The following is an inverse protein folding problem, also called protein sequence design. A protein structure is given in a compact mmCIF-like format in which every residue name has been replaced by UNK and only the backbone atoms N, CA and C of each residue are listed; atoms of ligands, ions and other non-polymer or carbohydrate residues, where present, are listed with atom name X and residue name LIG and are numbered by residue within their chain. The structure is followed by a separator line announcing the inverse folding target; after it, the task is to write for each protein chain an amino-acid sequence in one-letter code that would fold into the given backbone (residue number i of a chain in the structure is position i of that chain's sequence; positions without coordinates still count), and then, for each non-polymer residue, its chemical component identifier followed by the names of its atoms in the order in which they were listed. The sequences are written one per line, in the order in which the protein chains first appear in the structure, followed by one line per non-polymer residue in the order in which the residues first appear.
data_IF_918270270704
#
_entry.id   IF_918270270704
#
_cell.length_a   1.000
_cell.length_b   1.000
_cell.length_c   1.000
_cell.angle_alpha   90.00
_cell.angle_beta   90.00
_cell.angle_gamma   90.00
#
_symmetry.space_group_name_H-M   'P 1'
#
loop_
_entity.id
_entity.type
_entity.pdbx_description
1 polymer ?
#
# COMPACT_ATOMS: atom_id res chain seq x y z
N UNK A 1 -34.83 8.49 -20.79
CA UNK A 1 -34.18 8.31 -22.02
C UNK A 1 -34.70 6.94 -22.47
N UNK A 2 -35.98 6.83 -22.62
CA UNK A 2 -36.25 5.94 -24.55
C UNK A 2 -35.70 4.91 -24.51
N UNK A 3 -36.29 3.12 -24.50
CA UNK A 3 -37.24 3.09 -25.03
C UNK A 3 -37.35 1.30 -25.00
N UNK A 4 -38.33 1.08 -24.72
CA UNK A 4 -38.93 -0.63 -25.00
C UNK A 4 -40.02 -0.19 -26.01
N UNK A 5 -40.09 -1.29 -26.37
CA UNK A 5 -40.84 -1.61 -27.72
C UNK A 5 -40.61 -2.84 -28.20
N UNK A 6 -41.84 -3.77 -28.54
CA UNK A 6 -42.79 -3.93 -28.50
C UNK A 6 -43.72 -4.64 -27.93
N UNK A 7 -45.04 -4.22 -28.05
CA UNK A 7 -46.19 -5.17 -27.58
C UNK A 7 -47.48 -4.83 -28.78
N UNK A 8 -47.94 -5.40 -29.21
CA UNK A 8 -49.35 -5.74 -29.96
C UNK A 8 -49.81 -6.91 -31.00
N UNK A 9 -50.59 -7.96 -30.61
CA UNK A 9 -52.10 -7.43 -30.37
C UNK A 9 -52.59 -8.68 -30.72
N UNK A 10 -53.95 -9.69 -29.96
CA UNK A 10 -55.06 -9.24 -30.82
C UNK A 10 -56.15 -9.51 -29.42
N UNK A 11 -57.09 -8.45 -29.54
CA UNK A 11 -58.58 -8.15 -29.04
C UNK A 11 -59.84 -9.11 -29.50
N UNK A 12 -60.70 -9.32 -28.19
CA UNK A 12 -61.80 -9.37 -28.41
C UNK A 12 -62.57 -9.27 -27.83
N UNK A 13 -63.42 -8.32 -27.55
CA UNK A 13 -64.69 -7.55 -27.09
C UNK A 13 -66.03 -8.01 -27.80
N UNK A 14 -67.15 -7.86 -27.33
CA UNK A 14 -67.76 -7.60 -26.50
C UNK A 14 -69.08 -8.14 -25.89
N UNK A 15 -69.76 -8.04 -24.72
CA UNK A 15 -71.25 -7.90 -24.23
C UNK A 15 -71.87 -8.27 -23.50
N UNK A 16 -72.39 -8.01 -23.09
CA UNK A 16 -73.27 -8.15 -21.24
C UNK A 16 -74.98 -8.82 -22.00
N UNK A 17 -75.31 -10.14 -20.69
CA UNK A 17 -76.06 -9.87 -19.66
C UNK A 17 -76.34 -10.36 -19.19
N UNK A 18 -77.19 -10.01 -17.72
CA UNK A 18 -77.70 -11.02 -16.78
C UNK A 18 -78.19 -12.42 -17.03
N UNK A 19 -79.11 -12.83 -15.74
CA UNK A 19 -79.67 -13.72 -15.88
C UNK A 19 -79.68 -14.96 -15.14
N UNK A 20 -79.80 -15.30 -14.23
CA UNK A 20 -79.92 -16.98 -13.56
C UNK A 20 -80.20 -17.78 -14.11
N UNK A 21 -80.01 -19.08 -13.65
CA UNK A 21 -80.37 -20.51 -13.65
C UNK A 21 -79.52 -21.40 -14.46
N UNK A 22 -79.76 -22.27 -13.09
CA UNK A 22 -79.45 -24.03 -13.30
C UNK A 22 -78.93 -24.88 -14.57
N UNK A 23 -77.93 -25.70 -14.14
CA UNK A 23 -78.03 -26.99 -14.62
C UNK A 23 -76.99 -27.63 -15.12
N UNK A 24 -75.40 -28.14 -14.90
CA UNK A 24 -74.94 -29.20 -15.64
C UNK A 24 -74.15 -29.39 -17.03
N UNK A 25 -73.09 -30.01 -17.22
CA UNK A 25 -72.24 -31.25 -16.87
C UNK A 25 -70.91 -30.72 -16.88
N UNK A 26 -70.32 -31.85 -16.09
CA UNK A 26 -68.42 -31.68 -16.18
C UNK A 26 -67.89 -32.65 -17.42
N UNK A 27 -66.88 -32.13 -17.64
CA UNK A 27 -65.75 -32.94 -18.11
C UNK A 27 -64.56 -33.41 -17.28
N UNK A 28 -64.18 -34.55 -17.43
CA UNK A 28 -63.13 -35.42 -16.59
C UNK A 28 -62.14 -34.56 -16.89
N UNK A 29 -61.13 -34.33 -15.94
CA UNK A 29 -59.75 -33.76 -16.09
C UNK A 29 -58.84 -34.92 -15.75
N UNK A 30 -57.29 -35.29 -16.77
CA UNK A 30 -56.47 -35.98 -16.65
C UNK A 30 -55.83 -35.66 -15.67
N UNK A 31 -54.94 -37.23 -14.92
CA UNK A 31 -54.62 -37.15 -12.89
C UNK A 31 -53.67 -36.34 -12.69
N UNK A 32 -53.72 -35.31 -11.87
CA UNK A 32 -52.59 -34.52 -11.09
C UNK A 32 -51.73 -35.34 -10.78
N UNK A 33 -50.39 -35.14 -11.14
CA UNK A 33 -49.33 -35.74 -10.15
C UNK A 33 -48.91 -34.86 -9.02
N UNK A 34 -49.10 -35.70 -7.44
CA UNK A 34 -49.35 -35.16 -6.64
C UNK A 34 -47.57 -34.57 -6.47
N UNK A 35 -47.56 -32.96 -6.28
CA UNK A 35 -46.05 -32.79 -5.38
C UNK A 35 -46.30 -33.19 -3.75
N UNK A 36 -45.30 -33.69 -4.05
CA UNK A 36 -45.13 -34.11 -2.49
C UNK A 36 -44.14 -33.23 -1.17
N UNK A 37 -44.88 -32.72 -0.78
CA UNK A 37 -44.70 -31.82 0.44
C UNK A 37 -43.28 -31.91 1.35
N UNK A 38 -42.81 -33.09 0.99
CA UNK A 38 -41.77 -33.69 1.77
C UNK A 38 -40.14 -33.59 1.57
N UNK A 39 -39.58 -33.13 2.40
CA UNK A 39 -38.32 -32.61 2.15
C UNK A 39 -37.53 -34.38 1.93
N UNK A 40 -36.52 -34.22 0.76
CA UNK A 40 -35.64 -35.40 1.02
C UNK A 40 -34.18 -34.96 0.97
N UNK A 41 -33.67 -36.09 0.97
CA UNK A 41 -31.75 -35.82 1.60
C UNK A 41 -31.40 -34.80 0.56
N UNK A 42 -31.73 -35.16 -0.85
CA UNK A 42 -31.30 -34.46 -2.26
C UNK A 42 -31.31 -32.95 -2.16
N UNK A 43 -32.68 -32.52 -1.27
CA UNK A 43 -32.86 -31.07 -1.22
C UNK A 43 -32.30 -30.87 -0.07
N UNK A 44 -31.83 -30.98 0.89
CA UNK A 44 -30.64 -30.84 1.65
C UNK A 44 -29.31 -30.79 1.41
N UNK A 45 -28.89 -31.53 0.22
CA UNK A 45 -27.60 -31.84 -0.02
C UNK A 45 -27.32 -30.86 -0.95
N UNK A 46 -28.55 -30.26 -1.97
CA UNK A 46 -28.94 -28.88 -2.72
C UNK A 46 -28.80 -27.71 -1.89
N UNK A 47 -29.23 -27.57 -0.84
CA UNK A 47 -29.83 -26.44 0.01
C UNK A 47 -28.29 -26.21 0.71
N UNK A 48 -27.42 -26.88 1.08
CA UNK A 48 -25.97 -26.32 1.62
C UNK A 48 -24.96 -25.94 0.39
N UNK A 49 -25.16 -27.18 -0.51
CA UNK A 49 -24.58 -26.62 -1.73
C UNK A 49 -22.61 -26.79 -1.65
N UNK A 50 -22.43 -27.73 -0.73
CA UNK A 50 -21.17 -27.63 -0.28
C UNK A 50 -20.16 -28.10 -1.55
N UNK A 51 -18.70 -27.34 -1.77
CA UNK A 51 -17.70 -27.38 -2.34
C UNK A 51 -17.13 -28.41 -2.07
N UNK A 52 -17.05 -29.38 -2.60
CA UNK A 52 -16.40 -31.17 -2.48
C UNK A 52 -14.83 -30.67 -2.73
N UNK A 53 -14.17 -29.85 -2.66
CA UNK A 53 -12.87 -29.47 -2.51
C UNK A 53 -12.54 -28.92 -0.98
N UNK A 54 -13.29 -29.08 -0.44
CA UNK A 54 -13.16 -28.73 1.19
C UNK A 54 -12.88 -30.48 1.71
N UNK A 55 -11.64 -30.22 3.09
CA UNK A 55 -11.87 -31.32 3.76
C UNK A 55 -13.56 -31.47 4.61
N UNK A 56 -13.72 -32.32 5.33
CA UNK A 56 -14.89 -32.77 5.92
C UNK A 56 -14.97 -31.48 7.45
N UNK A 57 -14.39 -31.59 7.91
CA UNK A 57 -13.74 -30.57 8.92
C UNK A 57 -14.78 -29.13 8.19
N UNK A 58 -14.14 -28.56 7.26
CA UNK A 58 -14.15 -27.08 6.70
C UNK A 58 -15.70 -27.44 6.27
N UNK A 59 -16.12 -28.41 5.53
CA UNK A 59 -17.48 -28.76 4.92
C UNK A 59 -18.53 -28.56 6.09
N UNK A 60 -18.19 -29.43 7.22
CA UNK A 60 -19.07 -29.42 8.57
C UNK A 60 -19.44 -27.99 9.33
N UNK A 61 -18.61 -27.01 8.92
CA UNK A 61 -18.34 -25.96 9.76
C UNK A 61 -19.03 -24.93 8.55
N UNK A 62 -19.15 -24.72 7.88
CA UNK A 62 -19.37 -24.13 6.52
C UNK A 62 -21.33 -24.55 6.62
N UNK A 63 -21.88 -25.91 6.69
CA UNK A 63 -23.07 -26.28 6.42
C UNK A 63 -23.68 -25.86 8.12
N UNK A 64 -23.10 -25.77 9.24
CA UNK A 64 -23.19 -24.86 10.96
C UNK A 64 -23.44 -23.72 10.54
N UNK A 65 -22.78 -22.74 9.98
CA UNK A 65 -22.74 -21.54 9.88
C UNK A 65 -24.04 -21.20 8.64
N UNK A 66 -24.41 -22.03 7.98
CA UNK A 66 -26.00 -22.42 6.72
C UNK A 66 -26.97 -22.09 6.82
N UNK A 67 -27.77 -21.30 7.95
CA UNK A 67 -28.68 -21.38 8.50
C UNK A 67 -29.98 -20.56 7.77
N UNK A 68 -30.45 -20.63 8.13
CA UNK A 68 -32.22 -19.79 7.62
C UNK A 68 -32.61 -20.21 6.13
N UNK A 69 -33.74 -19.23 5.73
CA UNK A 69 -34.89 -19.34 4.55
C UNK A 69 -33.76 -19.61 3.52
N UNK A 70 -33.96 -20.82 2.82
CA UNK A 70 -33.64 -21.07 0.79
C UNK A 70 -34.98 -21.79 0.44
N UNK A 71 -35.00 -20.95 -1.38
CA UNK A 71 -35.94 -22.18 -2.05
C UNK A 71 -35.19 -22.77 -2.98
N UNK A 72 -35.13 -24.53 -2.89
CA UNK A 72 -34.52 -25.57 -3.01
C UNK A 72 -35.53 -26.77 -4.44
N UNK A 73 -35.78 -26.49 -5.56
CA UNK A 73 -36.59 -27.53 -5.87
C UNK A 73 -37.87 -26.84 -6.33
N UNK A 74 -38.22 -25.66 -5.88
CA UNK A 74 -39.90 -25.03 -5.41
C UNK A 74 -40.27 -25.22 -4.05
N UNK A 75 -39.31 -25.68 -2.72
CA UNK A 75 -40.19 -25.96 -1.88
C UNK A 75 -39.08 -24.66 -0.86
N UNK A 76 -39.78 -23.93 0.59
CA UNK A 76 -39.72 -22.69 0.62
C UNK A 76 -38.66 -23.79 2.09
N UNK A 77 -37.59 -24.07 2.30
CA UNK A 77 -37.21 -24.69 3.44
C UNK A 77 -36.26 -23.52 3.85
N UNK A 78 -36.12 -23.96 5.63
CA UNK A 78 -35.92 -23.23 6.55
C UNK A 78 -35.22 -23.97 7.44
N UNK A 79 -33.73 -23.77 7.55
CA UNK A 79 -32.69 -24.77 8.14
C UNK A 79 -32.86 -24.17 9.58
N UNK A 80 -33.28 -24.57 10.93
CA UNK A 80 -32.50 -23.58 12.11
C UNK A 80 -31.03 -24.78 12.78
N UNK A 81 -30.83 -25.16 12.97
CA UNK A 81 -30.26 -26.93 13.69
C UNK A 81 -29.81 -27.56 12.51
N UNK A 82 -28.52 -27.45 12.72
CA UNK A 82 -27.27 -28.60 12.27
C UNK A 82 -26.57 -29.33 13.05
N UNK A 83 -25.95 -30.69 13.47
CA UNK A 83 -25.13 -30.75 13.89
C UNK A 83 -25.00 -32.34 13.60
N UNK A 84 -23.72 -32.50 14.07
CA UNK A 84 -23.23 -33.68 13.54
C UNK A 84 -22.90 -35.01 14.08
N UNK A 85 -23.63 -35.71 13.38
CA UNK A 85 -24.15 -37.16 13.98
C UNK A 85 -22.71 -38.18 13.69
N UNK A 86 -21.97 -37.89 13.01
CA UNK A 86 -20.85 -38.92 12.14
C UNK A 86 -20.06 -38.00 11.72
N UNK A 87 -18.52 -38.16 11.45
CA UNK A 87 -17.30 -37.85 10.60
C UNK A 87 -16.47 -38.71 10.23
N UNK A 88 -15.96 -39.10 9.31
CA UNK A 88 -15.00 -40.04 8.82
C UNK A 88 -14.35 -39.20 7.32
N UNK A 89 -13.13 -38.71 7.94
CA UNK A 89 -12.53 -37.62 7.53
C UNK A 89 -11.24 -38.51 6.64
N UNK A 90 -11.28 -39.98 6.68
CA UNK A 90 -10.17 -40.78 5.58
C UNK A 90 -11.39 -41.21 4.47
N UNK A 91 -12.06 -41.54 4.89
CA UNK A 91 -13.56 -41.39 3.39
C UNK A 91 -14.09 -40.13 2.58
N UNK A 92 -13.64 -39.37 3.21
CA UNK A 92 -14.15 -37.50 2.98
C UNK A 92 -15.90 -38.01 3.38
N UNK A 93 -16.38 -38.48 4.09
CA UNK A 93 -18.00 -38.41 4.10
C UNK A 93 -18.48 -38.09 5.77
N UNK A 94 -19.36 -37.56 6.10
CA UNK A 94 -20.57 -36.99 7.14
C UNK A 94 -21.49 -36.91 6.94
N UNK A 95 -22.07 -37.22 8.36
CA UNK A 95 -23.87 -36.85 8.39
C UNK A 95 -23.89 -36.39 9.10
N UNK A 96 -25.05 -35.68 9.34
CA UNK A 96 -25.70 -34.09 9.64
C UNK A 96 -27.10 -34.30 10.30
N UNK A 97 -27.51 -34.40 11.00
CA UNK A 97 -28.76 -33.98 11.51
C UNK A 97 -28.96 -32.21 11.49
N UNK A 98 -30.11 -32.50 10.38
CA UNK A 98 -30.97 -31.22 10.12
C UNK A 98 -31.79 -31.05 10.45
N UNK A 99 -32.37 -29.78 11.21
CA UNK A 99 -33.72 -29.62 11.87
C UNK A 99 -34.15 -28.18 10.87
N UNK A 100 -35.57 -28.37 10.64
CA UNK A 100 -35.93 -27.06 10.26
C UNK A 100 -37.50 -27.11 9.81
N UNK A 101 -38.15 -26.44 9.07
CA UNK A 101 -39.41 -25.84 8.50
C UNK A 101 -39.43 -26.63 6.72
N UNK A 102 -40.63 -26.97 6.40
CA UNK A 102 -41.07 -26.98 4.64
C UNK A 102 -42.32 -25.92 4.59
N UNK A 103 -42.48 -24.84 4.37
CA UNK A 103 -42.98 -23.94 4.35
C UNK A 103 -43.70 -23.99 6.16
N UNK A 104 -45.04 -24.26 6.78
CA UNK A 104 -44.82 -24.34 8.02
C UNK A 104 -44.77 -25.89 8.72
N UNK A 105 -44.75 -26.49 7.91
CA UNK A 105 -44.33 -27.98 8.40
C UNK A 105 -43.18 -28.44 9.02
N UNK A 106 -42.71 -28.83 10.42
CA UNK A 106 -41.10 -29.12 10.75
C UNK A 106 -41.12 -30.72 10.15
N UNK A 107 -39.77 -30.38 10.20
CA UNK A 107 -39.20 -31.35 9.66
C UNK A 107 -37.56 -32.00 10.66
N UNK A 108 -37.49 -32.82 10.51
CA UNK A 108 -35.78 -33.58 11.46
C UNK A 108 -35.51 -34.73 10.70
N UNK A 109 -34.36 -34.69 10.30
CA UNK A 109 -33.28 -35.64 9.32
C UNK A 109 -31.87 -35.63 9.66
N UNK A 110 -31.55 -36.77 9.04
CA UNK A 110 -30.12 -37.08 9.38
C UNK A 110 -29.51 -37.50 7.75
N UNK A 111 -28.88 -36.99 7.24
CA UNK A 111 -28.31 -36.46 5.74
C UNK A 111 -26.68 -36.93 5.54
N UNK A 112 -26.55 -38.13 4.81
CA UNK A 112 -25.21 -38.07 4.73
C UNK A 112 -24.48 -37.18 3.05
N UNK A 113 -23.40 -36.94 3.63
CA UNK A 113 -22.41 -35.93 2.57
C UNK A 113 -20.88 -36.78 2.43
N UNK A 114 -20.70 -36.95 0.75
CA UNK A 114 -19.81 -37.67 0.54
C UNK A 114 -18.78 -37.35 -0.31
N UNK A 115 -17.90 -37.66 -0.48
CA UNK A 115 -16.66 -37.15 -1.85
C UNK A 115 -16.14 -36.16 -1.44
N UNK A 116 -16.17 -35.66 -0.30
CA UNK A 116 -15.21 -34.42 0.09
C UNK A 116 -13.77 -35.07 -0.08
N UNK A 117 -12.68 -33.96 0.12
CA UNK A 117 -11.56 -33.76 0.55
C UNK A 117 -11.00 -35.15 1.41
N UNK A 118 -10.58 -36.03 1.32
CA UNK A 118 -9.92 -37.40 2.49
C UNK A 118 -8.20 -36.94 3.05
N UNK A 119 -8.52 -37.13 4.28
CA UNK A 119 -7.58 -37.12 5.41
C UNK A 119 -6.08 -38.42 4.37
N UNK A 120 -5.15 -37.72 4.18
CA UNK A 120 -3.96 -38.37 3.97
C UNK A 120 -3.65 -39.54 5.11
N UNK A 121 -2.86 -40.48 5.17
CA UNK A 121 -2.72 -41.14 6.23
C UNK A 121 -1.52 -40.58 7.05
N UNK A 122 -1.38 -40.50 8.33
CA UNK A 122 -0.49 -40.00 9.36
C UNK A 122 0.98 -40.03 8.94
N UNK A 123 1.53 -41.11 7.97
CA UNK A 123 2.64 -40.91 7.58
C UNK A 123 2.79 -40.10 6.06
N UNK A 124 2.29 -39.66 5.13
CA UNK A 124 1.44 -38.52 4.36
C UNK A 124 1.19 -37.22 4.72
N UNK A 125 1.01 -37.41 5.87
CA UNK A 125 0.72 -35.77 6.84
C UNK A 125 1.95 -35.47 7.14
N UNK A 126 2.88 -36.13 7.74
CA UNK A 126 4.38 -36.16 7.82
C UNK A 126 4.88 -35.48 6.59
N UNK A 127 4.98 -36.60 5.52
CA UNK A 127 6.20 -36.47 4.63
C UNK A 127 5.86 -35.69 3.35
N UNK A 128 4.34 -35.45 3.62
CA UNK A 128 4.37 -34.61 2.19
C UNK A 128 3.59 -33.36 2.26
N UNK A 129 3.64 -33.05 3.58
CA UNK A 129 2.58 -31.39 4.12
C UNK A 129 4.00 -30.32 3.61
N UNK A 130 3.30 -29.30 3.60
CA UNK A 130 3.88 -27.90 2.43
C UNK A 130 2.76 -27.02 3.47
N UNK A 131 3.87 -25.79 3.47
CA UNK A 131 3.51 -24.63 3.96
C UNK A 131 2.77 -23.17 3.34
N UNK A 132 1.66 -22.77 3.52
CA UNK A 132 1.13 -21.33 2.86
C UNK A 132 0.88 -20.65 3.54
N UNK A 133 1.53 -19.03 3.41
CA UNK A 133 1.14 -17.70 4.51
C UNK A 133 -1.25 -17.91 4.17
N UNK A 134 -1.43 -17.57 5.13
CA UNK A 134 -2.87 -17.56 5.47
C UNK A 134 -2.91 -16.34 4.71
N UNK A 135 -4.41 -16.57 4.18
CA UNK A 135 -4.70 -15.34 3.05
C UNK A 135 -5.64 -14.80 4.61
N UNK A 136 -4.81 -13.60 3.66
CA UNK A 136 -5.84 -12.08 5.04
C UNK A 136 -4.82 -11.45 5.86
N UNK A 137 -3.36 -12.06 6.19
CA UNK A 137 -2.51 -12.13 7.07
C UNK A 137 -1.48 -11.39 6.43
N UNK A 138 -0.67 -10.31 7.32
CA UNK A 138 0.62 -9.49 6.53
C UNK A 138 1.26 -9.80 7.48
N UNK A 139 1.57 -11.10 6.97
CA UNK A 139 2.89 -11.42 7.55
C UNK A 139 4.19 -11.14 7.26
N UNK A 140 4.32 -10.12 6.24
CA UNK A 140 5.56 -9.16 6.21
C UNK A 140 5.62 -8.30 7.37
N UNK A 141 4.73 -8.00 8.22
CA UNK A 141 4.61 -6.98 9.06
C UNK A 141 4.61 -7.80 10.79
N UNK A 142 3.59 -8.67 10.87
CA UNK A 142 2.92 -8.95 12.20
C UNK A 142 4.18 -10.82 12.43
N UNK A 143 4.91 -11.28 11.30
CA UNK A 143 5.71 -12.29 11.96
C UNK A 143 6.81 -11.68 12.21
N UNK A 144 7.31 -12.14 13.44
CA UNK A 144 8.65 -11.71 14.14
C UNK A 144 9.57 -11.87 13.52
N UNK A 145 10.17 -11.66 12.36
CA UNK A 145 11.34 -12.13 11.51
C UNK A 145 12.42 -11.58 12.23
N UNK A 146 12.46 -10.49 12.93
CA UNK A 146 13.30 -9.71 13.25
C UNK A 146 14.22 -10.68 14.60
N UNK A 147 13.23 -11.69 15.61
CA UNK A 147 13.77 -12.31 16.16
C UNK A 147 14.07 -13.53 16.08
N UNK A 148 13.73 -13.93 14.59
CA UNK A 148 14.23 -15.00 14.26
C UNK A 148 15.92 -15.03 13.78
N UNK A 149 15.70 -13.93 12.92
CA UNK A 149 16.62 -13.67 11.94
C UNK A 149 17.88 -12.97 12.39
N UNK A 150 17.81 -11.44 13.02
CA UNK A 150 18.97 -10.81 13.76
C UNK A 150 19.17 -11.47 15.07
N UNK A 151 18.26 -11.77 15.73
CA UNK A 151 18.59 -12.07 17.35
C UNK A 151 18.62 -13.70 17.23
N UNK A 152 18.25 -13.88 16.07
CA UNK A 152 18.71 -15.65 15.79
C UNK A 152 17.89 -16.77 17.26
N UNK A 153 17.05 -16.25 17.98
CA UNK A 153 15.91 -17.08 18.76
C UNK A 153 14.79 -17.71 18.33
N UNK A 154 14.87 -19.07 18.16
CA UNK A 154 13.77 -19.69 17.87
C UNK A 154 12.97 -20.65 18.53
N UNK A 155 12.89 -20.21 19.79
CA UNK A 155 11.99 -20.91 20.92
C UNK A 155 10.70 -20.31 20.74
N UNK A 156 10.36 -19.00 20.04
CA UNK A 156 9.06 -18.44 20.51
C UNK A 156 8.39 -18.88 18.83
N UNK A 157 8.98 -19.46 17.36
CA UNK A 157 8.58 -19.91 16.94
C UNK A 157 7.99 -21.43 16.99
N UNK A 158 6.89 -22.05 18.35
CA UNK A 158 5.96 -22.96 18.41
C UNK A 158 5.15 -22.62 17.17
N UNK A 159 4.52 -24.47 17.33
CA UNK A 159 3.03 -24.53 16.77
C UNK A 159 1.90 -23.81 16.70
N UNK A 160 1.63 -23.38 18.11
CA UNK A 160 0.60 -21.77 18.17
C UNK A 160 1.09 -21.03 17.81
N UNK A 161 2.16 -20.38 17.68
CA UNK A 161 2.71 -19.03 16.95
C UNK A 161 2.52 -19.36 15.65
N UNK A 162 3.34 -20.22 15.12
CA UNK A 162 2.62 -20.67 13.51
C UNK A 162 1.42 -20.57 13.09
N UNK A 163 0.39 -21.68 13.67
CA UNK A 163 -1.04 -22.04 13.34
C UNK A 163 -1.73 -20.54 13.24
N UNK A 164 -1.07 -19.22 13.61
CA UNK A 164 -1.94 -17.60 13.34
C UNK A 164 -1.76 -17.31 12.11
N UNK A 165 -0.46 -18.07 11.27
CA UNK A 165 0.42 -17.37 10.31
C UNK A 165 0.26 -18.16 8.97
N UNK A 166 0.27 -19.67 9.44
CA UNK A 166 0.17 -20.61 8.51
C UNK A 166 -0.75 -21.56 8.21
N UNK A 167 -0.99 -22.07 7.03
CA UNK A 167 -1.90 -23.21 6.77
C UNK A 167 -0.90 -24.05 6.14
N UNK A 168 -1.31 -25.40 6.81
CA UNK A 168 -0.48 -26.69 6.78
C UNK A 168 -0.83 -27.60 5.36
N UNK A 169 -0.85 -28.01 4.45
CA UNK A 169 -1.44 -28.85 3.36
C UNK A 169 -0.65 -30.25 2.66
N UNK A 170 -1.02 -31.30 3.34
CA UNK A 170 -0.42 -32.92 3.21
C UNK A 170 -1.51 -32.87 1.60
N UNK A 171 -0.81 -33.66 0.61
CA UNK A 171 -1.15 -34.61 0.09
C UNK A 171 -1.25 -36.30 -0.06
N UNK A 172 -1.89 -37.07 -0.58
CA UNK A 172 -2.03 -38.16 -0.82
C UNK A 172 -0.84 -38.48 -2.00
N UNK A 173 -0.19 -39.88 -2.40
CA UNK A 173 1.31 -40.16 -2.84
C UNK A 173 1.01 -39.45 -4.61
N UNK A 174 -0.24 -39.53 -4.99
CA UNK A 174 -0.63 -38.97 -6.35
C UNK A 174 -1.00 -37.93 -6.59
N UNK A 175 -0.83 -37.06 -5.16
CA UNK A 175 -0.64 -35.30 -4.92
C UNK A 175 -2.34 -34.93 -5.75
N UNK A 176 -3.38 -35.38 -6.28
CA UNK A 176 -4.80 -35.15 -6.43
C UNK A 176 -5.61 -34.84 -5.15
N UNK A 177 -5.15 -35.29 -3.96
CA UNK A 177 -6.07 -34.87 -3.25
C UNK A 177 -5.33 -34.27 -1.78
N UNK A 178 -5.60 -32.86 -1.80
CA UNK A 178 -5.12 -31.80 -0.97
C UNK A 178 -5.78 -31.76 0.26
N UNK A 179 -4.86 -32.05 1.58
CA UNK A 179 -5.41 -32.07 2.93
C UNK A 179 -5.16 -30.62 3.49
N UNK A 180 -6.18 -29.83 3.89
CA UNK A 180 -5.43 -28.47 4.72
C UNK A 180 -5.69 -29.05 6.39
N UNK A 181 -4.63 -28.95 7.00
CA UNK A 181 -4.81 -29.63 8.56
C UNK A 181 -5.63 -28.66 9.08
N UNK A 182 -6.18 -29.36 10.09
CA UNK A 182 -7.41 -29.03 10.84
C UNK A 182 -6.79 -28.89 12.29
N UNK A 183 -8.00 -27.77 13.19
CA UNK A 183 -7.51 -27.94 14.37
C UNK A 183 -7.08 -29.12 15.57
N UNK A 184 -7.97 -30.43 15.26
CA UNK A 184 -7.01 -31.62 15.89
C UNK A 184 -6.00 -32.18 15.24
N UNK A 185 -5.37 -31.32 13.63
CA UNK A 185 -4.26 -31.89 13.43
C UNK A 185 -2.89 -31.17 13.66
N UNK A 186 -3.42 -29.94 14.32
CA UNK A 186 -2.10 -28.91 15.02
C UNK A 186 -1.87 -29.14 15.88
N UNK A 187 -2.79 -29.94 16.71
CA UNK A 187 -3.05 -30.65 18.35
C UNK A 187 -2.15 -31.64 18.29
N UNK A 188 -1.47 -32.67 16.77
CA UNK A 188 -1.08 -33.66 16.77
C UNK A 188 0.11 -33.31 16.54
N UNK A 189 0.28 -31.79 16.19
CA UNK A 189 1.72 -31.27 14.89
C UNK A 189 2.81 -31.11 16.44
N UNK A 190 4.12 -31.15 16.12
CA UNK A 190 5.15 -30.01 16.54
C UNK A 190 5.87 -29.43 16.11
N UNK A 191 6.60 -28.22 16.09
CA UNK A 191 7.09 -27.76 15.26
C UNK A 191 8.87 -27.57 15.50
N UNK A 192 9.99 -27.63 14.95
CA UNK A 192 11.04 -27.43 15.39
C UNK A 192 11.98 -27.04 13.93
N UNK A 193 13.57 -26.52 14.57
CA UNK A 193 14.56 -26.43 13.58
C UNK A 193 13.76 -25.01 12.93
N UNK A 194 13.57 -23.79 13.26
CA UNK A 194 12.44 -23.08 12.15
C UNK A 194 13.73 -21.98 12.00
N UNK A 195 13.93 -21.84 10.63
CA UNK A 195 14.96 -20.61 10.14
C UNK A 195 15.01 -19.89 8.91
N UNK A 196 15.71 -19.12 8.78
CA UNK A 196 15.57 -18.59 7.50
C UNK A 196 16.86 -19.11 6.34
N UNK A 197 16.24 -19.21 5.35
CA UNK A 197 17.12 -19.75 4.54
C UNK A 197 17.37 -18.83 2.75
N UNK A 198 18.05 -18.30 3.00
CA UNK A 198 18.57 -17.39 1.54
C UNK A 198 17.93 -17.54 0.49
N UNK A 199 17.72 -17.02 -0.49
CA UNK A 199 17.58 -17.94 -2.17
C UNK A 199 18.70 -16.66 -2.35
N UNK A 200 18.41 -15.54 -2.35
CA UNK A 200 19.39 -14.56 -2.87
C UNK A 200 19.48 -13.44 -1.80
N UNK A 201 20.15 -12.79 -2.38
CA UNK A 201 20.35 -11.11 -1.24
C UNK A 201 19.48 -10.24 -0.59
N UNK A 202 18.10 -10.72 -1.44
CA UNK A 202 17.14 -9.97 -1.00
C UNK A 202 15.75 -10.87 -0.43
N UNK A 203 15.31 -11.82 -1.07
CA UNK A 203 14.24 -13.29 -0.45
C UNK A 203 14.65 -14.43 -0.01
N UNK A 204 13.77 -15.01 0.75
CA UNK A 204 14.50 -16.32 0.86
C UNK A 204 13.15 -17.36 1.82
N UNK A 205 13.39 -18.14 2.56
CA UNK A 205 12.47 -19.03 2.67
C UNK A 205 12.04 -19.12 4.34
N UNK A 206 11.28 -18.89 4.99
CA UNK A 206 11.19 -19.34 6.06
C UNK A 206 10.82 -20.81 6.27
N UNK A 207 11.56 -22.03 6.78
CA UNK A 207 11.90 -23.56 6.56
C UNK A 207 11.70 -24.05 8.50
N UNK A 208 10.89 -24.77 8.89
CA UNK A 208 10.81 -25.71 9.62
C UNK A 208 10.55 -26.92 9.47
N UNK A 209 10.82 -27.94 10.22
CA UNK A 209 10.21 -29.20 10.54
C UNK A 209 9.11 -29.32 11.10
N UNK A 210 8.43 -30.18 10.53
CA UNK A 210 7.14 -30.91 11.25
C UNK A 210 7.33 -32.20 11.79
N UNK A 211 6.33 -32.21 13.34
CA UNK A 211 6.31 -33.59 13.23
C UNK A 211 4.64 -34.18 13.92
N UNK A 212 4.13 -35.01 12.64
CA UNK A 212 2.78 -35.09 12.86
C UNK A 212 2.62 -36.47 13.70
N UNK A 213 1.84 -36.72 14.71
CA UNK A 213 1.68 -37.73 15.68
C UNK A 213 2.77 -38.54 15.73
N UNK A 214 3.92 -37.96 16.09
CA UNK A 214 5.19 -38.81 16.25
C UNK A 214 6.08 -39.32 14.88
N UNK A 215 5.47 -38.73 14.27
CA UNK A 215 6.16 -39.06 12.42
C UNK A 215 6.43 -37.96 12.27
N UNK A 216 8.51 -37.99 12.12
CA UNK A 216 9.32 -36.87 11.55
C UNK A 216 9.11 -36.58 10.31
N UNK A 217 8.66 -35.05 9.99
CA UNK A 217 8.53 -35.06 8.09
C UNK A 217 9.93 -34.60 7.74
N UNK A 218 9.53 -34.59 6.83
CA UNK A 218 11.23 -34.19 6.01
C UNK A 218 11.80 -32.91 6.54
N UNK A 219 13.02 -32.77 6.17
CA UNK A 219 14.04 -32.15 7.13
C UNK A 219 15.16 -31.56 5.79
N UNK A 220 14.91 -31.88 4.49
CA UNK A 220 15.93 -32.09 3.55
C UNK A 220 15.55 -30.59 2.22
N UNK A 221 16.20 -30.75 1.51
CA UNK A 221 15.58 -29.96 -0.38
C UNK A 221 14.76 -30.51 -1.04
N UNK A 222 14.76 -29.88 -2.28
CA UNK A 222 13.65 -30.02 -3.66
C UNK A 222 12.68 -31.18 -2.84
N UNK A 223 12.80 -32.36 -3.66
CA UNK A 223 11.59 -33.58 -2.92
C UNK A 223 11.59 -33.80 -1.85
N UNK A 224 12.79 -33.90 -1.10
CA UNK A 224 13.08 -33.86 0.83
C UNK A 224 12.78 -32.80 1.01
N UNK A 225 12.49 -31.76 0.44
CA UNK A 225 12.04 -30.22 1.14
C UNK A 225 11.37 -30.11 2.03
N UNK A 226 12.12 -29.70 3.36
CA UNK A 226 10.75 -29.32 4.91
C UNK A 226 9.99 -28.55 4.59
N UNK A 227 8.60 -27.89 4.91
CA UNK A 227 7.77 -27.41 5.09
C UNK A 227 8.58 -25.99 5.12
N UNK A 228 8.09 -24.80 4.02
CA UNK A 228 9.21 -23.36 4.12
C UNK A 228 7.90 -22.68 3.17
N UNK A 229 7.94 -21.37 3.87
CA UNK A 229 7.12 -20.40 3.43
C UNK A 229 8.11 -19.17 2.30
N UNK A 230 7.63 -18.69 1.35
CA UNK A 230 8.53 -17.33 0.78
C UNK A 230 9.08 -16.39 1.66
N UNK A 231 9.61 -15.52 1.63
CA UNK A 231 9.80 -14.19 2.37
C UNK A 231 10.08 -13.11 2.08
N UNK A 232 10.59 -12.32 2.06
CA UNK A 232 11.27 -10.88 1.69
C UNK A 232 11.87 -10.00 2.73
N UNK A 233 12.72 -10.18 3.04
CA UNK A 233 13.38 -9.50 3.97
C UNK A 233 13.70 -8.20 4.25
N UNK A 234 13.78 -8.11 2.56
CA UNK A 234 13.83 -6.34 2.63
C UNK A 234 12.54 -5.53 2.93
N UNK A 235 11.25 -6.43 2.16
CA UNK A 235 10.17 -5.53 2.53
C UNK A 235 9.85 -5.22 3.63
N UNK A 236 10.07 -6.32 4.69
CA UNK A 236 10.26 -6.82 6.15
C UNK A 236 10.59 -5.32 6.74
N UNK A 237 11.86 -5.72 6.89
CA UNK A 237 12.49 -4.91 7.69
C UNK A 237 12.32 -2.80 6.90
N UNK A 238 11.98 -2.95 5.14
CA UNK A 238 11.29 -1.55 4.84
C UNK A 238 10.24 -1.06 5.82
N UNK A 239 8.96 -1.85 5.70
CA UNK A 239 7.74 -1.49 6.48
C UNK A 239 8.04 -1.11 8.36
N UNK A 240 9.65 -1.83 8.61
CA UNK A 240 9.99 -1.04 10.01
C UNK A 240 10.27 0.97 10.02
N UNK A 241 10.91 1.34 8.75
CA UNK A 241 11.10 2.23 8.23
C UNK A 241 9.66 3.30 8.30
N UNK A 242 9.52 4.46 8.85
CA UNK A 242 8.80 5.45 8.67
C UNK A 242 9.05 7.12 8.39
N UNK A 243 8.48 7.63 7.26
CA UNK A 243 9.00 9.15 7.21
C UNK A 243 8.68 9.45 8.11
N UNK A 244 9.60 10.87 8.67
CA UNK A 244 9.05 12.02 9.23
C UNK A 244 8.22 13.08 8.48
N UNK A 245 7.29 12.80 8.03
CA UNK A 245 6.84 13.79 7.21
C UNK A 245 6.22 15.19 7.69
N UNK A 246 6.50 15.52 9.42
CA UNK A 246 6.29 16.66 10.35
C UNK A 246 7.93 17.33 9.93
N UNK A 247 8.68 16.76 10.27
CA UNK A 247 10.11 17.03 9.77
C UNK A 247 10.11 17.50 8.82
N UNK A 248 10.14 16.56 6.81
CA UNK A 248 10.30 17.10 6.24
C UNK A 248 9.30 18.14 5.65
N UNK A 249 8.03 18.42 6.13
CA UNK A 249 7.60 19.71 5.90
C UNK A 249 7.79 21.11 6.19
N UNK A 250 8.86 20.83 7.16
CA UNK A 250 9.43 22.27 7.19
C UNK A 250 10.71 22.53 6.46
N UNK A 251 10.98 21.75 5.57
CA UNK A 251 12.75 21.48 4.81
C UNK A 251 11.95 21.84 3.81
N UNK A 252 13.17 22.32 2.88
CA UNK A 252 13.46 22.41 0.94
C UNK A 252 13.72 21.57 0.78
N UNK A 253 13.24 20.67 -0.21
CA UNK A 253 13.27 19.49 -0.84
C UNK A 253 15.24 19.30 -1.87
N UNK A 254 15.55 20.39 -2.51
CA UNK A 254 16.77 20.55 -2.84
C UNK A 254 18.32 20.64 -2.12
N UNK A 255 17.96 21.58 -1.09
CA UNK A 255 18.97 21.75 0.08
C UNK A 255 18.88 20.17 0.71
N UNK A 256 18.55 19.62 1.42
CA UNK A 256 17.99 18.47 2.11
C UNK A 256 18.74 17.52 1.08
N UNK A 257 18.60 17.42 -0.36
CA UNK A 257 19.10 16.22 -1.31
C UNK A 257 21.16 16.53 -0.91
N UNK A 258 20.98 17.56 -1.01
CA UNK A 258 22.50 18.25 -1.83
C UNK A 258 23.33 18.08 -0.24
N UNK A 259 22.75 18.17 0.89
CA UNK A 259 22.79 17.92 2.45
C UNK A 259 22.44 16.86 2.89
N UNK A 260 22.38 15.71 2.15
CA UNK A 260 21.98 14.65 2.83
C UNK A 260 22.39 13.88 3.90
N UNK A 261 23.90 13.88 4.00
CA UNK A 261 24.29 13.63 5.72
C UNK A 261 24.17 13.92 6.84
N UNK A 262 23.61 15.24 6.90
CA UNK A 262 23.46 15.83 8.25
C UNK A 262 21.34 15.70 8.66
N UNK A 263 20.62 15.59 7.25
CA UNK A 263 19.34 15.65 7.63
C UNK A 263 18.92 14.11 8.01
N UNK A 264 19.13 13.15 6.97
CA UNK A 264 18.66 11.74 6.61
C UNK A 264 17.94 10.41 7.78
N UNK A 265 19.24 10.93 9.06
CA UNK A 265 18.72 10.76 10.12
C UNK A 265 17.55 11.14 10.82
N UNK A 266 17.14 12.23 10.51
CA UNK A 266 16.33 13.26 11.48
C UNK A 266 14.70 12.88 10.47
N UNK A 267 14.98 12.58 9.64
CA UNK A 267 13.98 12.58 8.53
C UNK A 267 12.98 11.33 8.70
N UNK A 268 13.75 10.27 9.41
CA UNK A 268 13.20 8.67 9.25
C UNK A 268 12.94 8.69 10.64
N UNK A 269 11.74 7.52 10.58
CA UNK A 269 11.35 7.14 12.05
C UNK A 269 11.81 5.69 11.73
N UNK A 270 12.56 4.75 12.75
CA UNK A 270 12.81 3.43 13.03
C UNK A 270 13.50 3.15 14.64
N UNK A 271 13.82 1.68 14.76
CA UNK A 271 14.23 1.78 16.31
C UNK A 271 15.24 1.97 16.22
N UNK A 272 15.99 2.79 16.62
CA UNK A 272 17.06 3.50 16.74
C UNK A 272 18.28 2.71 17.83
N UNK A 273 17.56 1.74 18.70
CA UNK A 273 18.39 0.81 19.35
C UNK A 273 18.51 -0.58 18.61
N UNK A 274 17.66 -0.81 17.64
CA UNK A 274 17.79 -1.75 16.88
C UNK A 274 18.75 -1.55 15.95
N UNK A 275 18.75 -0.79 15.15
CA UNK A 275 19.04 -0.61 13.47
C UNK A 275 19.65 0.61 13.52
N UNK A 276 21.09 0.27 12.44
CA UNK A 276 22.02 1.68 12.09
C UNK A 276 21.46 1.52 10.50
N UNK A 277 20.74 2.03 9.86
CA UNK A 277 21.10 2.44 8.68
C UNK A 277 21.75 2.79 7.96
N UNK A 278 22.16 3.12 6.55
CA UNK A 278 23.68 3.25 6.19
C UNK A 278 23.45 3.83 4.33
N UNK A 279 23.68 4.89 4.39
CA UNK A 279 23.14 5.09 3.41
C UNK A 279 23.97 5.10 2.07
N UNK A 280 23.23 4.64 0.95
CA UNK A 280 24.09 4.09 -0.33
C UNK A 280 23.73 4.40 -1.72
N UNK A 281 22.54 4.92 -1.74
CA UNK A 281 22.28 5.87 -2.86
C UNK A 281 21.14 6.70 -2.47
N UNK A 282 21.68 7.72 -3.67
CA UNK A 282 20.44 8.30 -3.16
C UNK A 282 20.14 9.06 -4.94
N UNK A 283 18.70 9.29 -4.96
CA UNK A 283 17.91 10.08 -6.19
C UNK A 283 16.78 11.02 -5.61
N UNK A 284 16.55 11.84 -6.82
CA UNK A 284 15.50 13.08 -6.36
C UNK A 284 14.74 13.40 -7.38
N UNK A 285 13.46 14.01 -6.97
CA UNK A 285 12.03 14.30 -8.30
C UNK A 285 12.00 15.67 -8.22
N UNK A 286 12.66 16.29 -8.94
CA UNK A 286 12.17 17.51 -8.57
C UNK A 286 10.75 18.19 -8.74
N UNK A 287 9.85 17.36 -10.14
CA UNK A 287 8.46 17.18 -9.84
C UNK A 287 7.74 17.00 -9.08
N UNK A 288 8.31 16.02 -8.47
CA UNK A 288 7.03 15.39 -7.49
C UNK A 288 7.50 15.92 -6.22
N UNK A 289 8.87 16.65 -6.01
CA UNK A 289 9.42 16.78 -4.35
C UNK A 289 9.88 15.50 -3.63
N UNK A 290 10.94 14.62 -3.94
CA UNK A 290 10.61 13.57 -3.68
C UNK A 290 11.80 13.66 -3.91
N UNK A 291 12.89 12.42 -2.54
CA UNK A 291 14.47 12.06 -2.46
C UNK A 291 14.00 10.48 -2.22
N UNK A 292 14.39 9.26 -3.22
CA UNK A 292 14.17 8.15 -3.07
C UNK A 292 15.86 7.87 -2.26
N UNK A 293 15.95 7.63 -0.61
CA UNK A 293 16.94 6.55 -0.57
C UNK A 293 17.56 5.51 -0.71
N UNK A 294 18.37 5.00 -1.16
CA UNK A 294 18.44 3.35 -0.97
C UNK A 294 19.29 3.48 0.30
N UNK A 295 18.71 2.59 1.39
CA UNK A 295 19.45 2.19 2.25
C UNK A 295 19.54 0.81 2.88
N UNK A 296 21.43 0.31 3.16
CA UNK A 296 21.78 -0.93 3.89
C UNK A 296 21.81 -0.83 5.22
N UNK A 297 20.66 -1.65 5.46
CA UNK A 297 20.20 -1.70 7.22
C UNK A 297 21.49 -2.54 8.02
N UNK A 298 22.05 -2.31 8.78
CA UNK A 298 22.99 -2.89 10.05
C UNK A 298 22.53 -3.05 11.24
N UNK A 299 22.85 -3.96 12.21
CA UNK A 299 22.11 -4.15 13.07
C UNK A 299 23.29 -3.11 14.38
N UNK A 300 22.19 -2.65 15.48
CA UNK A 300 23.02 -1.45 16.19
C UNK A 300 23.89 -2.06 17.55
N UNK A 301 24.04 -3.35 17.31
CA UNK A 301 25.58 -3.92 17.28
C UNK A 301 27.43 -3.47 17.31
N UNK A 302 27.36 -3.16 16.43
CA UNK A 302 28.35 -2.77 15.80
C UNK A 302 28.83 -3.70 14.80
N UNK A 303 28.26 -4.64 14.99
CA UNK A 303 28.36 -5.51 13.21
C UNK A 303 28.05 -5.59 11.65
N UNK A 304 28.72 -5.37 11.10
CA UNK A 304 28.71 -4.51 9.44
C UNK A 304 27.37 -6.07 8.98
N UNK A 305 27.12 -7.40 9.38
CA UNK A 305 25.86 -7.74 9.23
C UNK A 305 24.93 -7.05 8.37
N UNK A 306 24.92 -7.26 6.88
CA UNK A 306 23.66 -6.54 6.46
C UNK A 306 22.52 -7.57 6.95
N UNK A 307 21.28 -6.75 7.56
CA UNK A 307 20.34 -7.50 7.27
C UNK A 307 19.22 -7.01 6.29
N UNK A 308 19.34 -6.43 5.50
CA UNK A 308 18.83 -5.77 4.22
C UNK A 308 19.02 -4.52 3.91
N UNK A 309 18.07 -4.13 2.21
CA UNK A 309 18.76 -3.19 1.42
C UNK A 309 17.33 -2.76 0.99
N UNK A 310 16.91 -1.46 1.07
CA UNK A 310 15.58 -1.19 0.39
C UNK A 310 15.78 0.41 0.09
N UNK A 311 15.00 0.48 -0.88
CA UNK A 311 14.56 2.00 -0.80
C UNK A 311 13.73 2.91 0.15
N UNK A 312 13.75 3.86 0.73
CA UNK A 312 12.67 4.51 1.36
C UNK A 312 12.84 6.03 0.64
N UNK A 313 11.49 6.23 0.01
CA UNK A 313 11.22 7.70 -0.31
C UNK A 313 10.66 8.55 0.57
N UNK A 314 11.32 9.74 0.98
CA UNK A 314 11.34 10.94 1.16
C UNK A 314 10.48 11.47 0.74
N UNK A 315 9.02 11.95 1.61
CA UNK A 315 8.07 12.75 0.65
C UNK A 315 7.83 13.97 1.54
N UNK A 316 6.72 14.79 1.62
CA UNK A 316 5.83 15.80 2.44
C UNK A 316 6.97 16.96 2.27
N UNK A 317 8.02 17.23 1.59
CA UNK A 317 8.72 18.21 1.87
C UNK A 317 7.84 19.69 1.22
N UNK A 318 8.53 21.17 2.08
CA UNK A 318 8.02 22.45 1.88
C UNK A 318 7.99 22.64 -0.31
N UNK A 319 6.74 23.17 -0.23
CA UNK A 319 6.96 23.16 -1.77
C UNK A 319 7.29 24.56 -2.10
N UNK A 320 8.09 24.75 -3.67
CA UNK A 320 8.50 25.77 -3.84
C UNK A 320 7.91 26.96 -3.81
N UNK A 321 6.36 26.95 -3.85
CA UNK A 321 5.36 28.12 -3.96
C UNK A 321 5.69 28.84 -2.45
N UNK A 322 6.19 28.19 -1.49
CA UNK A 322 6.05 29.19 -0.25
C UNK A 322 7.36 30.23 -0.40
N UNK A 323 7.87 29.95 -1.17
CA UNK A 323 9.16 31.27 -1.59
C UNK A 323 8.67 31.99 -1.68
N UNK A 324 7.57 32.36 -2.39
CA UNK A 324 6.68 33.86 -2.44
C UNK A 324 6.20 34.68 -1.12
N UNK A 325 6.26 33.57 0.36
CA UNK A 325 6.68 34.17 1.52
C UNK A 325 7.97 34.45 2.33
N UNK A 326 8.88 33.56 1.93
CA UNK A 326 10.59 33.56 2.14
C UNK A 326 11.12 34.63 1.85
N UNK A 327 11.13 34.27 0.07
CA UNK A 327 12.41 35.00 -0.38
C UNK A 327 12.30 36.38 -0.47
N UNK A 328 13.61 36.91 -0.18
CA UNK A 328 13.41 38.53 -0.64
C UNK A 328 14.81 38.52 -1.43
N UNK A 329 14.49 39.82 -2.38
CA UNK A 329 15.85 40.35 -3.50
C UNK A 329 15.65 42.08 -2.90
N UNK A 330 16.97 42.16 -2.48
CA UNK A 330 17.53 43.96 -2.38
C UNK A 330 18.09 44.29 -3.42
N UNK A 331 18.05 46.00 -3.29
CA UNK A 331 19.60 46.33 -3.48
C UNK A 331 20.53 46.20 -3.14
N UNK A 332 21.70 46.12 -3.69
CA UNK A 332 23.00 46.54 -2.88
C UNK A 332 24.02 47.01 -3.95
N UNK A 333 25.43 47.50 -3.93
CA UNK A 333 26.13 48.66 -4.53
C UNK A 333 25.93 48.17 -5.76
N UNK A 334 26.61 46.58 -6.46
CA UNK A 334 26.46 46.69 -7.79
C UNK A 334 25.39 46.38 -8.35
N UNK A 335 24.14 45.88 -7.99
CA UNK A 335 23.10 45.97 -8.75
C UNK A 335 22.54 47.73 -8.76
N UNK A 336 22.47 48.34 -7.78
CA UNK A 336 22.38 49.87 -7.76
C UNK A 336 23.33 51.02 -8.88
N UNK A 337 24.89 50.38 -9.28
CA UNK A 337 25.47 51.03 -10.20
C UNK A 337 24.95 50.31 -11.17
N UNK A 338 24.82 49.38 -11.56
CA UNK A 338 24.50 48.49 -12.81
C UNK A 338 22.82 49.29 -13.77
N UNK A 339 21.76 49.56 -12.45
CA UNK A 339 20.83 50.69 -12.67
C UNK A 339 21.13 51.91 -12.96
N UNK A 340 22.13 52.30 -12.06
CA UNK A 340 22.18 53.91 -11.99
C UNK A 340 22.93 54.45 -13.22
N UNK A 341 23.41 53.44 -13.59
CA UNK A 341 24.29 53.91 -15.37
C UNK A 341 23.60 54.04 -16.19
N UNK A 342 22.34 52.96 -16.19
CA UNK A 342 21.09 53.14 -16.88
C UNK A 342 20.18 54.26 -16.87
N UNK A 343 19.82 54.60 -15.43
CA UNK A 343 18.49 55.02 -15.47
C UNK A 343 18.95 56.02 -14.49
N UNK A 344 19.75 56.82 -14.10
CA UNK A 344 19.99 57.78 -12.92
C UNK A 344 19.68 59.01 -13.51
N UNK A 345 19.90 59.58 -14.77
CA UNK A 345 20.07 60.82 -15.46
C UNK A 345 18.95 60.52 -16.08
N UNK A 346 18.09 59.89 -16.49
CA UNK A 346 16.73 59.85 -17.50
C UNK A 346 15.44 60.25 -16.04
N UNK A 347 14.27 60.87 -17.11
CA UNK A 347 13.18 61.37 -16.48
C UNK A 347 12.78 60.19 -15.55
N UNK A 348 12.30 60.58 -14.18
CA UNK A 348 11.17 59.63 -13.63
C UNK A 348 9.95 59.50 -14.57
N UNK A 349 9.34 58.60 -13.93
CA UNK A 349 7.86 57.62 -14.39
C UNK A 349 8.08 56.44 -14.95
N UNK A 350 7.45 55.35 -15.85
CA UNK A 350 7.68 54.19 -16.13
C UNK A 350 8.63 54.29 -16.93
N UNK A 351 9.52 52.69 -16.34
CA UNK A 351 10.65 52.20 -16.57
C UNK A 351 10.20 51.22 -17.31
N UNK A 352 9.00 50.10 -17.11
CA UNK A 352 8.93 49.05 -17.50
C UNK A 352 9.49 48.62 -19.04
N UNK A 353 9.16 49.06 -19.89
CA UNK A 353 9.16 48.50 -21.35
C UNK A 353 10.97 48.45 -21.48
N UNK A 354 11.93 49.26 -20.37
CA UNK A 354 13.41 49.52 -20.48
C UNK A 354 14.29 48.59 -20.00
N UNK A 355 13.56 48.05 -18.63
CA UNK A 355 13.98 47.10 -17.53
C UNK A 355 13.67 45.73 -18.09
N UNK A 356 12.07 45.58 -19.00
CA UNK A 356 11.88 43.81 -19.48
C UNK A 356 12.61 43.42 -20.94
N UNK A 357 13.67 45.03 -20.79
CA UNK A 357 14.38 44.10 -22.21
C UNK A 357 15.44 44.30 -21.77
N UNK A 358 16.22 44.20 -20.50
CA UNK A 358 17.46 43.22 -19.61
C UNK A 358 17.06 42.22 -19.32
N UNK A 359 17.80 41.53 -19.75
CA UNK A 359 17.46 39.59 -19.45
C UNK A 359 18.34 40.22 -17.78
N UNK A 360 17.40 39.06 -17.06
CA UNK A 360 17.32 39.56 -16.07
C UNK A 360 18.25 38.50 -15.01
N UNK A 361 18.94 37.63 -15.92
CA UNK A 361 20.31 37.06 -15.63
C UNK A 361 21.18 37.55 -15.10
N UNK A 362 21.92 38.63 -16.05
CA UNK A 362 22.35 39.88 -16.38
C UNK A 362 23.02 40.36 -14.68
N UNK A 363 21.20 40.42 -13.93
CA UNK A 363 21.72 41.91 -13.17
C UNK A 363 21.32 40.80 -11.73
N UNK A 364 20.51 39.62 -11.62
CA UNK A 364 19.91 38.69 -10.32
C UNK A 364 21.03 38.87 -9.88
N UNK A 365 22.05 38.07 -10.13
CA UNK A 365 23.59 37.89 -9.39
C UNK A 365 24.52 39.14 -8.86
N UNK A 366 23.88 40.27 -9.28
CA UNK A 366 24.07 41.73 -8.38
C UNK A 366 23.49 42.18 -6.96
N UNK A 367 22.28 40.91 -7.23
CA UNK A 367 21.37 41.69 -5.86
C UNK A 367 21.52 41.18 -4.23
N UNK A 368 21.48 41.14 -3.56
CA UNK A 368 21.14 40.68 -1.67
C UNK A 368 20.12 39.82 -2.21
N UNK A 369 20.64 38.43 -1.89
CA UNK A 369 18.88 37.52 -2.12
C UNK A 369 19.18 36.98 -0.21
N UNK A 370 18.10 36.87 0.61
CA UNK A 370 18.24 36.35 1.63
C UNK A 370 16.62 35.91 1.60
N UNK A 371 16.80 34.52 2.57
CA UNK A 371 15.35 33.73 2.72
C UNK A 371 15.27 34.27 4.08
N UNK A 372 13.61 34.31 4.71
CA UNK A 372 13.01 34.57 6.02
C UNK A 372 12.94 32.90 6.55
N UNK A 373 13.92 32.90 7.82
CA UNK A 373 13.96 32.12 8.82
C UNK A 373 13.81 32.53 10.20
N UNK A 374 12.46 32.27 10.74
CA UNK A 374 11.85 32.62 12.09
C UNK A 374 11.89 34.36 12.26
N UNK A 375 11.83 34.87 13.06
CA UNK A 375 11.72 36.54 12.84
C UNK A 375 12.83 37.31 11.89
N UNK A 376 14.07 36.20 11.82
CA UNK A 376 15.50 36.77 11.10
C UNK A 376 15.33 36.37 9.50
N UNK A 377 15.85 37.04 8.63
CA UNK A 377 16.62 36.92 7.39
C UNK A 377 17.98 36.27 7.24
N UNK A 378 18.15 35.13 6.30
CA UNK A 378 19.62 34.30 6.53
C UNK A 378 19.76 35.05 4.78
N UNK A 379 21.31 35.77 4.81
CA UNK A 379 21.66 36.04 3.72
C UNK A 379 22.32 34.42 2.68
N UNK A 380 22.08 34.87 0.73
CA UNK A 380 22.17 34.27 0.71
C UNK A 380 23.11 34.56 -0.18
N UNK A 381 24.38 33.58 -0.52
CA UNK A 381 25.75 34.09 -1.90
C UNK A 381 25.15 33.14 -3.11
N UNK A 382 25.41 33.77 -3.76
CA UNK A 382 26.07 32.82 -5.43
C UNK A 382 26.99 32.48 -5.44
N UNK A 383 26.64 30.63 -6.21
CA UNK A 383 28.24 29.86 -6.19
C UNK A 383 27.95 29.04 -7.34
N UNK A 384 29.04 29.18 -8.06
CA UNK A 384 29.19 28.76 -9.19
C UNK A 384 28.87 27.02 -9.24
N UNK A 385 28.48 26.39 -9.45
CA UNK A 385 28.27 25.29 -9.43
C UNK A 385 28.39 24.73 -10.81
N UNK A 386 28.63 22.75 -10.69
CA UNK A 386 28.42 21.80 -11.76
C UNK A 386 27.43 21.42 -12.17
N UNK A 387 26.74 21.90 -13.02
CA UNK A 387 24.87 21.49 -13.30
C UNK A 387 25.01 19.52 -13.04
N UNK A 388 24.01 19.67 -12.65
CA UNK A 388 23.28 17.89 -12.54
C UNK A 388 22.69 17.40 -14.19
N UNK A 389 22.44 18.27 -15.08
CA UNK A 389 22.20 18.14 -16.53
C UNK A 389 23.03 18.33 -17.58
N UNK A 390 24.38 18.39 -17.59
CA UNK A 390 24.76 18.92 -18.25
C UNK A 390 27.08 18.94 -17.92
N UNK A 391 27.45 18.99 -19.07
CA UNK A 391 29.18 20.09 -18.77
C UNK A 391 29.01 21.12 -18.36
N UNK A 392 28.18 21.87 -17.98
CA UNK A 392 28.35 23.43 -17.64
C UNK A 392 28.04 23.89 -16.25
N UNK A 393 28.49 24.86 -16.09
CA UNK A 393 28.26 25.68 -14.51
C UNK A 393 27.25 26.58 -14.20
N UNK A 394 26.50 26.36 -13.27
CA UNK A 394 24.85 26.85 -13.17
C UNK A 394 25.11 27.79 -12.07
N UNK A 395 24.35 28.45 -11.64
CA UNK A 395 24.68 29.69 -10.46
C UNK A 395 23.78 29.07 -9.57
N UNK A 396 24.24 28.44 -8.30
CA UNK A 396 23.13 27.95 -6.94
C UNK A 396 23.20 29.08 -5.72
N UNK A 397 22.40 29.52 -5.44
CA UNK A 397 22.14 30.56 -4.08
C UNK A 397 21.92 29.75 -2.67
N UNK A 398 22.66 30.06 -2.09
CA UNK A 398 23.21 29.04 -0.82
C UNK A 398 23.49 29.82 0.39
N UNK A 399 23.20 29.41 1.64
CA UNK A 399 23.42 30.23 3.01
C UNK A 399 24.35 30.50 3.17
N UNK A 400 24.91 31.78 3.93
CA UNK A 400 26.17 32.46 4.03
C UNK A 400 26.49 31.60 5.61
N UNK A 401 25.07 31.55 5.91
CA UNK A 401 25.11 30.69 7.53
C UNK A 401 25.28 29.32 7.69
N UNK A 402 26.73 28.90 8.46
CA UNK A 402 26.92 27.67 8.52
C UNK A 402 25.82 26.29 9.16
N UNK A 403 24.48 27.31 9.97
CA UNK A 403 23.84 26.55 10.54
C UNK A 403 23.12 25.16 9.94
N UNK A 404 23.33 23.74 10.39
CA UNK A 404 22.80 23.26 9.94
C UNK A 404 20.92 23.53 9.29
N UNK A 405 20.20 24.18 10.26
CA UNK A 405 18.96 24.41 10.47
C UNK A 405 18.05 25.60 8.71
N UNK A 406 19.76 25.92 8.15
CA UNK A 406 19.78 26.46 6.84
C UNK A 406 19.80 26.21 5.54
N UNK A 407 20.46 25.11 5.79
CA UNK A 407 21.18 23.82 4.78
C UNK A 407 20.01 23.26 3.78
N UNK A 408 18.34 23.60 4.20
CA UNK A 408 17.74 23.48 3.65
C UNK A 408 17.61 23.98 2.31
N UNK A 409 18.31 25.61 2.26
CA UNK A 409 18.04 26.24 1.56
C UNK A 409 19.26 25.83 0.24
N UNK A 410 18.94 25.41 -1.24
CA UNK A 410 19.93 25.44 -1.87
C UNK A 410 18.62 25.98 -3.36
N UNK A 411 19.01 27.44 -3.66
CA UNK A 411 18.44 27.53 -5.12
C UNK A 411 19.28 27.61 -5.98
N UNK A 412 18.99 26.79 -7.17
CA UNK A 412 19.39 26.53 -8.29
C UNK A 412 18.76 27.53 -9.03
N UNK A 413 19.73 28.35 -10.03
CA UNK A 413 19.44 29.47 -11.08
C UNK A 413 17.78 30.04 -11.17
N UNK A 414 17.23 30.97 -9.94
CA UNK A 414 16.02 31.57 -9.77
C UNK A 414 15.98 32.23 -10.93
N UNK A 415 14.90 32.22 -11.63
CA UNK A 415 14.83 32.83 -12.81
C UNK A 415 13.46 33.81 -12.29
N UNK A 416 13.22 35.00 -12.58
CA UNK A 416 12.37 36.26 -12.37
C UNK A 416 11.97 36.63 -13.78
N UNK A 417 10.91 37.01 -13.89
CA UNK A 417 10.35 37.88 -14.60
C UNK A 417 9.93 38.95 -14.16
N UNK A 418 10.16 40.43 -14.96
CA UNK A 418 9.53 41.55 -15.00
C UNK A 418 8.84 42.22 -15.20
N UNK A 419 7.77 42.76 -14.23
CA UNK A 419 6.25 42.63 -14.12
C UNK A 419 5.70 44.45 -14.46
N UNK A 420 6.90 45.12 -14.38
CA UNK A 420 6.63 46.53 -14.51
C UNK A 420 8.25 47.25 -13.73
N UNK A 421 8.11 48.27 -14.14
CA UNK A 421 9.56 49.38 -13.37
C UNK A 421 8.87 50.67 -13.51
N UNK A 422 9.09 51.65 -12.33
CA UNK A 422 8.93 52.73 -11.84
C UNK A 422 10.07 53.13 -10.91
N UNK A 423 11.14 55.10 -11.88
CA UNK A 423 11.82 55.68 -11.61
C UNK A 423 11.07 56.88 -10.61
N UNK A 424 11.78 57.10 -9.54
CA UNK A 424 11.36 57.99 -8.53
C UNK A 424 12.41 58.93 -7.85
N UNK A 425 12.67 60.02 -8.19
CA UNK A 425 14.52 60.55 -7.88
C UNK A 425 15.46 59.64 -8.30
N UNK A 426 15.65 59.48 -7.29
CA UNK A 426 17.08 58.30 -7.22
C UNK A 426 16.74 57.35 -7.20
N UNK A 427 15.93 56.35 -6.67
CA UNK A 427 15.31 55.20 -7.18
C UNK A 427 14.37 54.76 -8.21
N UNK A 428 14.86 53.20 -8.34
CA UNK A 428 13.97 52.69 -9.04
C UNK A 428 13.04 51.70 -8.52
N UNK A 429 11.73 51.37 -8.76
CA UNK A 429 11.15 50.21 -8.13
C UNK A 429 11.12 49.12 -9.36
N UNK A 430 10.90 47.81 -8.98
CA UNK A 430 11.32 46.96 -10.17
C UNK A 430 10.23 46.03 -9.28
N UNK A 431 9.09 45.86 -10.03
CA UNK A 431 8.35 44.86 -9.85
C UNK A 431 8.60 43.23 -10.93
N UNK A 432 8.78 42.66 -9.66
CA UNK A 432 8.85 41.24 -9.98
C UNK A 432 8.55 40.18 -10.00
N UNK A 433 8.01 38.56 -10.58
CA UNK A 433 8.06 37.90 -9.63
C UNK A 433 8.86 36.48 -10.10
N UNK A 434 8.80 35.70 -8.94
CA UNK A 434 9.77 34.12 -9.28
C UNK A 434 8.98 33.36 -10.27
N UNK A 435 9.59 32.90 -11.39
CA UNK A 435 8.80 32.01 -12.47
C UNK A 435 9.13 30.64 -12.10
N UNK A 436 10.34 30.56 -11.98
CA UNK A 436 11.16 28.81 -11.66
C UNK A 436 12.36 29.03 -10.99
N UNK A 437 12.80 27.86 -10.48
CA UNK A 437 13.99 27.67 -9.12
C UNK A 437 14.07 26.03 -8.69
N UNK A 438 14.87 25.62 -9.07
CA UNK A 438 15.26 24.32 -9.31
C UNK A 438 14.73 23.42 -10.49
N UNK A 439 14.97 23.96 -11.05
CA UNK A 439 14.45 23.24 -12.97
C UNK A 439 12.66 23.36 -13.03
N UNK A 440 12.17 23.94 -11.84
CA UNK A 440 10.58 23.92 -11.90
C UNK A 440 10.17 24.84 -11.40
N UNK A 441 8.78 24.86 -12.28
CA UNK A 441 8.52 26.54 -12.11
C UNK A 441 7.48 26.50 -11.00
N UNK A 442 7.46 27.72 -10.55
CA UNK A 442 6.91 28.03 -9.88
C UNK A 442 5.90 29.51 -10.10
N UNK A 443 4.63 29.63 -9.42
CA UNK A 443 4.10 30.27 -10.11
C UNK A 443 3.97 31.77 -8.65
N UNK A 444 4.82 32.98 -9.04
CA UNK A 444 5.06 33.54 -8.00
C UNK A 444 4.19 34.38 -7.97
N UNK A 445 4.60 35.02 -7.06
CA UNK A 445 3.61 36.53 -6.78
C UNK A 445 4.26 37.66 -6.82
N UNK A 446 3.25 38.37 -7.18
CA UNK A 446 4.33 40.21 -7.67
C UNK A 446 5.00 40.65 -6.10
N UNK A 447 6.53 40.74 -6.52
CA UNK A 447 7.00 41.64 -4.81
C UNK A 447 7.65 42.77 -5.89
N UNK A 448 8.10 43.58 -4.75
CA UNK A 448 8.99 44.75 -5.45
C UNK A 448 9.93 45.09 -4.73
N UNK A 449 11.09 44.83 -5.90
CA UNK A 449 12.69 45.48 -5.13
C UNK A 449 13.26 47.07 -5.34
N UNK A 450 13.22 47.72 -4.61
CA UNK A 450 14.02 48.90 -4.48
C UNK A 450 15.63 48.98 -4.79
N UNK A 451 15.94 49.61 -6.02
CA UNK A 451 17.28 49.97 -6.18
C UNK A 451 17.69 51.54 -5.67
N UNK A 452 18.76 51.81 -5.23
CA UNK A 452 18.96 52.66 -5.26
C UNK A 452 20.36 53.24 -6.66
N UNK A 453 19.87 54.52 -7.51
CA UNK A 453 20.50 54.36 -8.54
C UNK A 453 21.72 55.20 -8.63
N UNK A 454 23.00 54.50 -7.81
CA UNK A 454 24.14 55.20 -7.46
C UNK A 454 25.00 55.49 -8.95
N UNK A 455 26.09 56.03 -9.05
CA UNK A 455 27.11 56.00 -10.21
C UNK A 455 28.17 55.67 -9.25
N UNK A 456 28.74 54.78 -10.36
CA UNK A 456 30.22 53.95 -9.82
C UNK A 456 30.87 54.78 -9.29
#
# INVERSE_FOLDING_TARGET
MKKILFSAVIIILFAACGGNDGLTPTPQKPPTQEETSEVKATDIVKYFNLDKRLNVYQALEKAKANLGKKTINGKEINVTTVTEVKRDDQKGTFTLKVVGTVGAKPFEMEVDFSGFAQKPTDQDMAMRAVAKWKEGVDYQVEFDFDTLYRVKKADKFTVAYLAKFVDLISSTPDGNNHYTFTADDWAKTTISDVKYVPTNSQSGRISFTITYNGIKGKTGSGSNGAPSLTFDKNLYYAKQFTVDTDATGKLYMRGVYRHLDVFYGSLIKYDTNKFAPLLEGKQKSDGNNTIDLTLKLTPKDGSETELAQFTLTLTGFKPLSDLNKEWAIAGKTEVNQFFGKKFRNTADGDKSAEVKRIDSRLWINLVQMSIKRGSGYVDLEPVKVKSENGNYNVTAWIPTSSETKDRDIYLEEPQIEVIGAEKKGYFLDIKYRLTSVNETAVDGVEKTMKVHLILP
#
